data_IF_444993714740
#
_entry.id   IF_444993714740
#
_cell.length_a   1.000
_cell.length_b   1.000
_cell.length_c   1.000
_cell.angle_alpha   90.00
_cell.angle_beta   90.00
_cell.angle_gamma   90.00
#
_symmetry.space_group_name_H-M   'P 1'
#
loop_
_entity.id
_entity.type
_entity.pdbx_description
1 polymer ?
#
# COMPACT_ATOMS: atom_id res chain seq x y z
N UNK A 1 -0.29 -10.69 -12.76
CA UNK A 1 -0.03 -9.45 -11.84
C UNK A 1 1.12 -8.82 -12.21
N UNK A 2 1.40 -7.55 -12.42
CA UNK A 2 2.04 -6.74 -12.56
C UNK A 2 3.12 -6.82 -11.99
N UNK A 3 4.51 -6.81 -12.84
CA UNK A 3 6.18 -7.24 -12.20
C UNK A 3 6.86 -5.71 -11.83
N UNK A 4 7.17 -5.56 -10.92
CA UNK A 4 8.47 -4.07 -10.53
C UNK A 4 9.57 -4.41 -10.68
N UNK A 5 10.57 -3.49 -11.19
CA UNK A 5 12.30 -3.52 -11.27
C UNK A 5 12.26 -2.29 -10.54
N UNK A 6 13.16 -2.30 -9.40
CA UNK A 6 13.81 -1.31 -8.52
C UNK A 6 15.06 -1.36 -8.71
N UNK A 7 15.50 -0.08 -10.06
CA UNK A 7 16.64 -0.11 -10.48
C UNK A 7 17.42 1.12 -8.97
N UNK A 8 18.93 0.86 -8.25
CA UNK A 8 19.30 1.51 -7.50
C UNK A 8 20.42 1.91 -7.60
N UNK A 9 21.13 2.97 -7.18
CA UNK A 9 22.59 3.05 -6.75
C UNK A 9 22.81 3.19 -5.42
N UNK A 10 24.08 2.97 -4.41
CA UNK A 10 24.08 3.73 -3.52
C UNK A 10 25.74 3.28 -2.55
N UNK A 11 26.08 4.44 -2.15
CA UNK A 11 27.34 4.20 -1.71
C UNK A 11 27.45 4.11 -0.25
N UNK A 12 26.12 4.34 0.53
CA UNK A 12 26.07 4.73 2.17
C UNK A 12 24.94 3.24 2.25
N UNK A 13 24.21 3.11 1.83
CA UNK A 13 22.68 2.15 1.51
C UNK A 13 21.46 2.78 2.40
N UNK A 14 21.36 4.32 1.95
CA UNK A 14 19.87 4.93 2.74
C UNK A 14 19.15 4.89 1.12
N UNK A 15 19.91 4.92 -0.12
CA UNK A 15 19.13 4.82 -1.05
C UNK A 15 18.57 2.80 -1.52
N UNK A 16 19.76 1.86 -1.04
CA UNK A 16 19.13 0.22 -1.06
C UNK A 16 18.05 0.19 -0.36
N UNK A 17 18.49 0.67 0.96
CA UNK A 17 17.30 0.66 1.83
C UNK A 17 16.04 1.05 1.52
N UNK A 18 15.57 2.31 1.41
CA UNK A 18 14.76 2.64 0.23
C UNK A 18 13.79 1.92 -0.43
N UNK A 19 14.81 1.49 -1.82
CA UNK A 19 14.43 0.83 -2.79
C UNK A 19 13.83 -0.45 -2.40
N UNK A 20 14.30 -1.50 -1.25
CA UNK A 20 13.90 -2.57 -0.49
C UNK A 20 12.83 -2.29 -0.27
N UNK A 21 12.52 -1.08 0.41
CA UNK A 21 11.21 -0.96 1.08
C UNK A 21 10.35 -0.76 0.18
N UNK A 22 10.54 -0.04 -1.06
CA UNK A 22 9.43 0.33 -2.19
C UNK A 22 9.19 -1.05 -2.70
N UNK A 23 10.48 -1.93 -3.00
CA UNK A 23 9.78 -3.01 -3.59
C UNK A 23 9.07 -3.96 -2.85
N UNK A 24 9.42 -4.18 -1.91
CA UNK A 24 8.26 -4.83 -0.69
C UNK A 24 6.76 -4.73 -1.10
N UNK A 25 6.37 -3.06 -1.00
CA UNK A 25 5.06 -2.65 -0.58
C UNK A 25 4.55 -2.53 -2.11
N UNK A 26 5.24 -2.51 -3.64
CA UNK A 26 4.84 -2.88 -4.83
C UNK A 26 4.26 -4.41 -5.31
N UNK A 27 5.08 -5.15 -4.46
CA UNK A 27 4.82 -7.16 -4.44
C UNK A 27 5.89 -7.68 -5.22
N UNK A 28 5.52 -7.92 -6.19
CA UNK A 28 6.37 -8.65 -7.66
C UNK A 28 7.45 -8.31 -7.58
N UNK A 29 8.32 -7.64 -6.93
CA UNK A 29 9.58 -6.97 -7.43
C UNK A 29 10.97 -7.56 -7.70
N UNK A 30 11.82 -7.05 -8.23
CA UNK A 30 13.24 -7.26 -7.86
C UNK A 30 13.84 -5.44 -7.89
N UNK A 31 14.46 -5.87 -6.80
CA UNK A 31 15.57 -5.17 -6.73
C UNK A 31 16.73 -5.28 -7.47
N UNK A 32 17.55 -4.06 -8.22
CA UNK A 32 19.01 -4.43 -8.44
C UNK A 32 19.80 -3.35 -8.85
N UNK A 33 20.83 -2.77 -9.28
CA UNK A 33 21.98 -2.25 -9.50
C UNK A 33 22.25 -1.88 -11.23
N UNK A 34 22.42 -0.62 -11.80
CA UNK A 34 22.48 -0.70 -13.30
C UNK A 34 23.26 -2.21 -13.37
N UNK A 35 24.56 -2.44 -13.02
CA UNK A 35 25.22 -3.24 -13.38
C UNK A 35 24.48 -4.46 -13.53
N UNK A 36 24.37 -5.19 -12.56
CA UNK A 36 23.28 -6.38 -12.68
C UNK A 36 21.93 -6.54 -13.62
N UNK A 37 21.15 -5.45 -14.10
CA UNK A 37 20.11 -5.06 -15.32
C UNK A 37 20.56 -6.09 -16.40
N UNK A 38 19.60 -7.39 -16.32
CA UNK A 38 19.83 -8.20 -17.70
C UNK A 38 18.63 -7.85 -18.66
N UNK A 39 18.72 -8.14 -20.47
CA UNK A 39 17.33 -8.22 -21.22
C UNK A 39 16.53 -8.85 -20.86
N UNK A 40 16.39 -9.23 -19.98
CA UNK A 40 15.54 -10.47 -19.70
C UNK A 40 14.50 -9.45 -18.70
N UNK A 41 14.93 -8.71 -17.70
CA UNK A 41 14.47 -7.81 -16.68
C UNK A 41 13.71 -6.33 -17.47
N UNK A 42 13.50 -6.06 -18.66
CA UNK A 42 12.95 -5.56 -19.58
C UNK A 42 11.61 -5.92 -19.95
N UNK A 43 11.11 -7.11 -19.54
CA UNK A 43 10.16 -7.70 -19.67
C UNK A 43 8.82 -7.55 -18.47
N UNK A 44 9.38 -6.95 -17.46
CA UNK A 44 8.83 -5.93 -16.08
C UNK A 44 7.95 -4.71 -16.84
N UNK A 45 7.01 -4.62 -15.92
CA UNK A 45 6.32 -3.48 -16.39
C UNK A 45 5.88 -2.01 -15.48
N UNK A 46 6.23 -2.28 -14.46
CA UNK A 46 7.00 -0.61 -13.92
C UNK A 46 7.99 -0.62 -13.43
N UNK A 47 9.13 0.25 -13.87
CA UNK A 47 10.77 0.69 -13.38
C UNK A 47 10.22 1.54 -12.44
N UNK A 48 10.98 1.51 -11.31
CA UNK A 48 11.52 2.74 -10.34
C UNK A 48 12.70 2.70 -10.24
N UNK A 49 13.32 4.00 -10.55
CA UNK A 49 14.88 4.31 -10.48
C UNK A 49 15.00 4.93 -9.01
N UNK A 50 15.69 4.60 -8.47
CA UNK A 50 16.00 5.35 -7.56
C UNK A 50 17.86 5.97 -7.58
N UNK A 51 18.48 6.90 -7.10
CA UNK A 51 19.52 7.56 -7.07
C UNK A 51 19.88 8.39 -5.72
N UNK A 52 21.23 8.05 -5.40
CA UNK A 52 21.36 9.07 -4.12
C UNK A 52 22.15 10.40 -4.90
N UNK A 53 22.01 11.56 -4.32
CA UNK A 53 22.47 12.94 -4.62
C UNK A 53 24.01 13.30 -4.01
N UNK A 54 25.02 13.38 -4.64
CA UNK A 54 26.43 13.57 -3.78
C UNK A 54 26.69 14.73 -4.95
N UNK A 55 27.48 15.93 -4.13
CA UNK A 55 27.53 17.02 -4.76
C UNK A 55 26.77 17.92 -5.54
N UNK A 56 25.14 17.61 -5.41
CA UNK A 56 24.05 18.07 -6.31
C UNK A 56 24.29 16.92 -7.64
N UNK A 57 24.71 16.03 -7.62
CA UNK A 57 24.28 15.18 -8.94
C UNK A 57 23.50 13.74 -8.60
N UNK A 58 23.12 13.23 -10.08
CA UNK A 58 22.17 11.99 -9.70
C UNK A 58 23.72 11.19 -10.08
N UNK A 59 23.67 9.77 -9.36
CA UNK A 59 24.75 8.89 -9.72
C UNK A 59 24.87 8.63 -11.01
N UNK A 60 26.20 8.62 -11.48
CA UNK A 60 26.81 8.51 -12.85
C UNK A 60 26.44 7.37 -13.74
N UNK A 61 26.65 6.30 -12.36
CA UNK A 61 25.71 4.86 -13.40
C UNK A 61 24.20 4.63 -13.31
N UNK A 62 23.56 5.70 -12.85
CA UNK A 62 21.64 5.79 -12.93
C UNK A 62 21.68 6.56 -14.21
N UNK A 63 22.64 7.47 -14.30
CA UNK A 63 22.05 8.65 -15.55
C UNK A 63 22.90 7.88 -17.05
N UNK A 64 23.17 7.09 -16.58
CA UNK A 64 23.73 6.28 -18.12
C UNK A 64 23.07 5.09 -18.61
N UNK A 65 22.15 4.85 -17.26
CA UNK A 65 21.38 3.60 -17.56
C UNK A 65 20.54 3.93 -17.92
N UNK A 66 19.62 5.60 -17.64
CA UNK A 66 18.38 5.65 -18.20
C UNK A 66 18.86 6.46 -19.27
N UNK A 67 19.43 7.15 -20.07
CA UNK A 67 20.21 7.79 -21.07
C UNK A 67 20.11 6.19 -22.85
N UNK A 68 20.79 5.40 -21.69
CA UNK A 68 21.45 4.39 -22.70
C UNK A 68 20.04 3.54 -23.04
N UNK A 69 19.60 3.68 -22.10
CA UNK A 69 17.98 2.73 -22.10
C UNK A 69 16.43 3.38 -22.62
N UNK A 70 16.49 5.00 -22.73
CA UNK A 70 15.37 5.74 -23.15
C UNK A 70 14.37 5.39 -23.74
N UNK A 71 14.89 4.64 -24.98
CA UNK A 71 14.35 4.56 -25.98
C UNK A 71 12.79 3.36 -25.79
N UNK A 72 13.30 2.40 -25.05
CA UNK A 72 12.64 1.03 -24.44
C UNK A 72 12.17 1.45 -23.19
N UNK A 73 12.25 2.21 -22.25
CA UNK A 73 12.18 2.85 -21.01
C UNK A 73 10.85 3.63 -20.71
N UNK A 74 10.63 4.57 -21.65
CA UNK A 74 9.53 5.48 -22.91
C UNK A 74 8.51 4.86 -22.78
N UNK A 75 8.24 3.89 -23.12
CA UNK A 75 7.80 2.97 -23.79
C UNK A 75 7.25 2.22 -22.29
N UNK A 76 7.59 2.43 -21.10
CA UNK A 76 7.32 1.79 -19.86
C UNK A 76 6.58 2.76 -19.00
N UNK A 77 6.22 2.01 -18.05
CA UNK A 77 5.62 3.04 -16.55
C UNK A 77 6.92 3.14 -16.18
N UNK A 78 7.30 4.35 -15.78
CA UNK A 78 8.99 4.59 -14.63
C UNK A 78 8.35 6.00 -13.57
N UNK A 79 8.83 5.40 -13.07
CA UNK A 79 8.87 6.64 -11.43
C UNK A 79 10.40 7.11 -11.09
N UNK A 80 10.48 7.86 -10.24
CA UNK A 80 12.16 7.97 -9.82
C UNK A 80 11.83 8.17 -8.28
N UNK A 81 12.90 8.61 -7.53
CA UNK A 81 13.17 8.67 -6.24
C UNK A 81 14.67 8.80 -6.09
N UNK A 82 15.13 9.93 -5.20
CA UNK A 82 16.72 10.06 -4.42
C UNK A 82 16.16 10.45 -3.39
N UNK A 83 18.16 10.16 -2.81
CA UNK A 83 18.17 10.10 -1.53
C UNK A 83 18.81 11.70 -1.36
N UNK A 84 18.65 12.45 -0.39
CA UNK A 84 19.24 13.26 -0.35
C UNK A 84 19.16 14.20 1.03
N UNK A 85 20.38 14.97 1.25
CA UNK A 85 20.35 15.98 2.64
C UNK A 85 19.46 17.13 2.27
N UNK A 86 19.16 17.81 1.26
CA UNK A 86 18.28 18.81 0.95
C UNK A 86 17.12 18.68 0.26
N UNK A 87 16.06 17.98 1.04
CA UNK A 87 14.70 17.31 0.72
C UNK A 87 14.31 18.50 -0.69
N UNK A 88 14.23 20.28 -0.29
CA UNK A 88 13.55 20.88 -1.20
C UNK A 88 14.28 21.04 -2.62
N UNK A 89 15.22 20.60 -2.65
CA UNK A 89 15.64 20.65 -4.33
C UNK A 89 15.81 19.18 -4.92
N UNK A 90 15.28 18.33 -4.20
CA UNK A 90 15.15 16.51 -4.41
C UNK A 90 14.59 16.83 -5.97
N UNK A 91 13.21 17.45 -5.78
CA UNK A 91 12.79 17.43 -7.67
C UNK A 91 13.44 18.34 -8.61
N UNK A 92 14.58 19.40 -8.35
CA UNK A 92 15.48 19.69 -9.41
C UNK A 92 16.47 18.86 -9.20
N UNK A 93 17.17 18.14 -8.92
CA UNK A 93 18.30 16.79 -9.31
C UNK A 93 17.44 15.91 -9.95
N UNK A 94 15.81 15.41 -9.92
CA UNK A 94 15.75 14.56 -10.87
C UNK A 94 14.87 15.24 -11.99
N UNK A 95 15.13 16.21 -11.99
CA UNK A 95 14.60 17.29 -13.62
C UNK A 95 15.18 16.58 -14.82
N UNK A 96 16.65 16.02 -14.91
CA UNK A 96 17.30 15.62 -15.78
C UNK A 96 16.58 14.29 -16.16
N UNK A 97 16.80 13.31 -15.33
CA UNK A 97 15.87 12.33 -15.56
C UNK A 97 14.63 11.94 -15.90
N UNK A 98 13.59 13.12 -15.60
CA UNK A 98 12.51 13.16 -15.93
C UNK A 98 12.16 13.54 -16.96
N UNK A 99 13.08 14.69 -17.69
CA UNK A 99 12.95 15.28 -19.19
C UNK A 99 13.11 14.00 -19.75
N UNK A 100 14.49 12.98 -19.83
CA UNK A 100 14.97 11.78 -20.52
C UNK A 100 13.58 10.68 -20.49
N UNK A 101 12.46 10.76 -19.51
CA UNK A 101 11.33 10.27 -19.84
C UNK A 101 10.06 10.88 -20.37
N UNK A 102 9.85 11.76 -20.38
CA UNK A 102 9.25 12.89 -21.13
C UNK A 102 8.06 13.66 -20.07
N UNK A 103 8.72 14.16 -18.32
CA UNK A 103 8.03 15.01 -17.31
C UNK A 103 6.86 14.45 -16.73
N UNK A 104 6.34 13.45 -17.53
CA UNK A 104 5.18 13.17 -16.60
C UNK A 104 5.56 11.86 -15.38
N UNK A 105 6.65 11.55 -15.41
CA UNK A 105 7.46 10.27 -14.24
C UNK A 105 7.28 10.78 -13.10
N UNK A 106 6.55 10.46 -12.18
CA UNK A 106 6.70 10.86 -10.90
C UNK A 106 7.37 10.95 -10.00
N UNK A 107 7.76 11.45 -9.59
CA UNK A 107 9.28 11.69 -8.94
C UNK A 107 9.39 12.37 -7.55
N UNK A 108 10.22 11.84 -6.50
CA UNK A 108 9.86 11.91 -4.97
C UNK A 108 11.11 12.14 -4.52
N UNK A 109 11.88 12.99 -3.30
CA UNK A 109 13.07 12.85 -2.53
C UNK A 109 12.70 12.61 -1.22
N UNK A 110 13.82 11.83 -0.81
CA UNK A 110 13.38 10.82 0.74
C UNK A 110 14.55 11.23 1.21
N UNK A 111 15.07 11.38 2.61
CA UNK A 111 16.21 12.00 3.48
C UNK A 111 16.70 10.28 3.32
N UNK A 112 17.94 10.54 3.89
CA UNK A 112 18.91 9.29 4.16
C UNK A 112 19.16 9.33 5.56
N UNK A 113 20.37 8.09 6.01
CA UNK A 113 21.29 8.47 6.88
C UNK A 113 22.12 8.71 6.47
N UNK A 114 23.13 9.25 7.63
CA UNK A 114 24.23 10.19 7.47
C UNK A 114 25.03 10.24 8.57
N UNK A 115 26.52 8.95 8.59
CA UNK A 115 27.29 8.75 9.44
C UNK A 115 28.33 8.94 9.13
N UNK A 116 28.86 10.22 9.58
CA UNK A 116 30.41 11.29 9.38
C UNK A 116 31.27 10.09 9.33
N UNK A 117 31.78 9.38 10.40
CA UNK A 117 32.49 8.67 9.98
C UNK A 117 32.86 7.44 9.29
N UNK A 118 31.45 7.25 8.33
CA UNK A 118 31.66 6.51 7.13
C UNK A 118 31.92 6.89 5.95
N UNK A 119 31.76 8.29 5.72
CA UNK A 119 32.04 9.41 4.96
C UNK A 119 33.38 9.00 4.43
N UNK A 120 33.69 8.87 2.72
CA UNK A 120 35.06 8.68 2.47
C UNK A 120 35.13 9.88 2.73
N UNK A 121 36.65 9.99 2.11
CA UNK A 121 37.83 11.68 2.29
C UNK A 121 37.45 12.53 1.42
N UNK A 122 36.56 12.43 0.44
CA UNK A 122 35.88 13.09 -1.36
C UNK A 122 34.95 13.48 -0.29
N UNK A 123 34.06 12.65 -0.37
CA UNK A 123 32.27 13.31 0.83
C UNK A 123 32.71 13.76 2.14
N UNK A 124 33.44 13.49 2.74
CA UNK A 124 33.86 14.08 4.16
C UNK A 124 33.95 15.77 3.76
N UNK A 125 35.05 16.19 2.87
CA UNK A 125 35.36 17.54 2.02
C UNK A 125 34.47 18.57 1.74
N UNK A 126 33.84 17.74 0.66
CA UNK A 126 32.29 18.06 0.44
C UNK A 126 31.74 18.83 1.19
N UNK A 127 31.05 17.73 2.15
CA UNK A 127 30.08 18.79 3.01
C UNK A 127 30.90 19.21 4.14
N UNK A 128 32.13 19.01 4.60
CA UNK A 128 32.56 20.42 5.26
C UNK A 128 32.73 21.57 4.30
N UNK A 129 32.87 21.90 3.14
CA UNK A 129 33.12 22.77 2.71
C UNK A 129 31.48 23.23 2.25
N UNK A 130 30.05 22.37 2.38
CA UNK A 130 28.65 22.76 2.14
C UNK A 130 28.41 23.31 2.98
N UNK A 131 29.03 22.53 4.53
CA UNK A 131 28.56 23.37 5.89
C UNK A 131 29.42 24.60 6.56
N UNK A 132 30.40 24.85 5.23
CA UNK A 132 31.02 26.59 5.76
C UNK A 132 30.59 27.30 4.89
N UNK A 133 29.69 26.89 4.11
CA UNK A 133 28.73 27.88 2.86
C UNK A 133 26.90 28.11 3.15
N UNK A 134 26.65 26.95 4.26
CA UNK A 134 25.39 27.23 4.50
C UNK A 134 25.57 26.81 5.99
N UNK A 135 24.25 27.05 6.29
CA UNK A 135 24.00 27.05 8.06
C UNK A 135 23.46 25.06 8.54
N UNK A 136 24.24 24.59 7.24
CA UNK A 136 24.38 23.08 7.44
C UNK A 136 25.28 22.26 8.56
N UNK A 137 25.05 21.53 9.71
CA UNK A 137 25.66 21.30 10.65
C UNK A 137 26.11 19.96 10.37
N UNK A 138 27.38 19.68 10.36
CA UNK A 138 28.10 18.21 9.72
C UNK A 138 27.75 17.06 10.97
N UNK A 139 27.45 16.60 11.20
CA UNK A 139 26.90 15.50 12.29
C UNK A 139 26.11 13.99 11.71
N UNK A 140 26.64 13.10 12.72
CA UNK A 140 25.20 11.93 12.13
C UNK A 140 23.76 12.32 12.39
N UNK A 141 23.23 12.24 11.50
CA UNK A 141 22.15 12.08 11.01
C UNK A 141 20.80 11.23 10.34
N UNK A 142 19.73 10.67 11.06
CA UNK A 142 18.87 10.24 10.21
C UNK A 142 17.59 10.68 9.44
N UNK A 143 17.45 11.02 8.16
CA UNK A 143 16.20 11.74 7.72
C UNK A 143 15.27 11.00 7.01
N UNK A 144 15.68 9.71 7.19
CA UNK A 144 14.72 8.88 6.36
C UNK A 144 13.47 8.50 7.10
N UNK A 145 12.18 8.89 6.14
CA UNK A 145 11.07 8.88 6.54
C UNK A 145 10.47 7.58 5.83
N UNK A 146 10.37 6.66 6.25
CA UNK A 146 9.62 5.27 5.90
C UNK A 146 8.06 5.13 5.42
N UNK A 147 7.51 6.40 6.78
CA UNK A 147 6.16 6.77 5.98
C UNK A 147 6.11 7.54 4.83
N UNK A 148 6.76 8.48 4.45
CA UNK A 148 6.66 9.19 3.12
C UNK A 148 7.11 7.97 2.27
N UNK A 149 8.27 6.86 1.99
CA UNK A 149 8.64 6.11 1.08
C UNK A 149 7.22 4.79 1.48
N UNK A 150 6.32 4.77 1.75
CA UNK A 150 5.76 3.75 2.14
C UNK A 150 4.32 4.54 1.08
N UNK A 151 4.37 5.58 1.49
CA UNK A 151 2.99 6.10 0.96
C UNK A 151 3.04 6.51 -0.84
N UNK A 152 4.30 7.01 -0.62
CA UNK A 152 4.74 7.23 -2.23
C UNK A 152 4.83 5.92 -3.45
N UNK A 153 5.19 4.35 -2.65
CA UNK A 153 5.23 3.25 -3.25
C UNK A 153 3.30 2.86 -3.37
N UNK A 154 2.75 2.92 -2.38
CA UNK A 154 1.26 3.00 -2.20
C UNK A 154 0.51 3.59 -3.00
N UNK A 155 1.04 4.90 -3.70
CA UNK A 155 0.29 5.94 -4.14
C UNK A 155 1.00 5.13 -6.03
N UNK A 156 2.02 4.92 -6.19
CA UNK A 156 2.25 3.72 -7.01
C UNK A 156 1.16 3.16 -7.84
N UNK A 157 0.92 1.53 -6.87
CA UNK A 157 0.48 0.55 -6.70
C UNK A 157 -0.87 0.86 -6.84
N UNK A 158 -1.61 1.49 -6.67
CA UNK A 158 -2.84 2.45 -7.25
C UNK A 158 -3.17 2.90 -8.41
N UNK A 159 -1.88 3.81 -8.87
CA UNK A 159 -2.28 4.37 -10.51
C UNK A 159 -2.29 3.16 -11.35
N UNK A 160 -1.38 2.27 -10.59
CA UNK A 160 -1.04 1.10 -11.90
C UNK A 160 -2.19 -0.45 -11.69
N UNK A 161 -2.73 -0.34 -11.10
CA UNK A 161 -3.71 -1.53 -10.54
C UNK A 161 -5.32 -0.90 -11.99
N UNK A 162 -4.76 -0.62 -13.07
CA UNK A 162 -5.72 0.06 -14.03
C UNK A 162 -5.79 -0.98 -14.88
N UNK A 163 -5.52 -2.05 -14.97
CA UNK A 163 -5.47 -3.02 -16.17
C UNK A 163 -6.59 -4.13 -15.65
N UNK A 164 -7.24 -4.53 -16.90
CA UNK A 164 -8.38 -5.57 -16.78
C UNK A 164 -9.55 -5.58 -15.67
N UNK A 165 -9.92 -5.02 -15.38
CA UNK A 165 -11.02 -4.30 -14.44
C UNK A 165 -11.95 -5.02 -15.15
N UNK A 166 -12.89 -5.23 -14.04
CA UNK A 166 -14.65 -4.97 -14.86
C UNK A 166 -15.36 -3.94 -14.73
N UNK A 167 -16.53 -3.72 -15.44
CA UNK A 167 -17.40 -3.03 -15.07
C UNK A 167 -17.90 -2.51 -13.86
N UNK A 168 -17.80 -1.61 -13.60
CA UNK A 168 -18.26 -1.54 -11.89
C UNK A 168 -20.07 -1.99 -11.34
N UNK A 169 -20.52 -2.29 -12.04
CA UNK A 169 -21.90 -2.93 -12.15
C UNK A 169 -22.01 -4.41 -12.17
N UNK A 170 -20.60 -5.30 -12.23
CA UNK A 170 -20.31 -6.49 -12.85
C UNK A 170 -19.65 -6.74 -11.34
N UNK A 171 -18.76 -5.88 -11.46
CA UNK A 171 -17.65 -6.21 -9.66
C UNK A 171 -18.77 -5.98 -8.71
N UNK A 172 -19.80 -5.04 -8.43
CA UNK A 172 -20.39 -4.73 -7.35
C UNK A 172 -21.20 -5.86 -7.36
N UNK A 173 -21.93 -6.37 -8.18
CA UNK A 173 -22.71 -7.62 -8.16
C UNK A 173 -21.93 -8.53 -7.88
N UNK A 174 -20.71 -8.96 -8.41
CA UNK A 174 -20.02 -10.21 -7.86
C UNK A 174 -18.92 -9.93 -6.19
N UNK A 175 -18.56 -8.92 -5.38
CA UNK A 175 -18.59 -8.84 -4.61
C UNK A 175 -19.91 -9.17 -3.43
N UNK A 176 -20.73 -8.27 -3.62
CA UNK A 176 -22.35 -8.72 -3.02
C UNK A 176 -22.85 -10.06 -3.15
N UNK A 177 -22.72 -10.63 -4.16
CA UNK A 177 -23.51 -12.45 -4.33
C UNK A 177 -22.20 -12.91 -3.28
N UNK A 178 -20.83 -12.43 -3.16
CA UNK A 178 -19.80 -13.26 -2.57
C UNK A 178 -20.27 -13.17 -0.94
N UNK A 179 -20.74 -12.48 -0.55
CA UNK A 179 -20.87 -11.41 0.77
C UNK A 179 -22.17 -12.32 1.54
N UNK A 180 -23.24 -12.71 0.45
CA UNK A 180 -24.56 -13.52 0.57
C UNK A 180 -24.21 -14.57 0.64
N UNK A 181 -23.03 -15.02 -0.12
CA UNK A 181 -23.05 -16.73 0.00
C UNK A 181 -21.89 -17.15 1.22
N UNK A 182 -21.44 -16.40 2.00
CA UNK A 182 -20.60 -16.41 3.09
C UNK A 182 -21.43 -15.77 4.39
N UNK A 183 -21.23 -15.98 5.45
CA UNK A 183 -21.67 -15.87 6.61
C UNK A 183 -20.42 -15.31 7.74
N UNK A 184 -19.09 -15.96 7.27
CA UNK A 184 -17.98 -16.20 8.45
C UNK A 184 -16.64 -15.23 7.61
N UNK A 185 -16.27 -14.55 8.77
CA UNK A 185 -14.66 -13.16 8.33
C UNK A 185 -14.20 -13.09 9.35
N UNK A 186 -12.99 -13.01 8.93
CA UNK A 186 -12.29 -12.49 9.89
C UNK A 186 -12.10 -10.60 10.01
N UNK A 187 -12.64 -10.21 11.27
CA UNK A 187 -13.10 -8.67 11.21
C UNK A 187 -11.39 -8.28 11.97
N UNK A 188 -10.50 -7.60 11.22
CA UNK A 188 -9.69 -6.92 11.75
C UNK A 188 -9.55 -5.28 12.24
N UNK A 189 -9.45 -5.32 12.89
CA UNK A 189 -9.31 -3.86 13.87
C UNK A 189 -8.24 -3.89 14.92
N UNK A 190 -7.53 -2.04 14.63
CA UNK A 190 -6.51 -1.56 15.26
C UNK A 190 -6.58 -0.30 15.62
N UNK A 191 -5.39 -0.25 16.47
CA UNK A 191 -5.34 1.54 16.83
C UNK A 191 -4.19 1.18 17.33
N UNK A 192 -3.41 2.71 17.48
CA UNK A 192 -1.94 2.89 17.85
C UNK A 192 -0.92 1.48 17.37
N UNK A 193 -0.31 1.15 17.93
CA UNK A 193 0.69 -0.06 17.65
C UNK A 193 -0.02 -1.84 18.25
N UNK A 194 -1.69 -1.88 18.46
CA UNK A 194 -2.73 -3.30 18.75
C UNK A 194 -3.09 -3.38 17.11
N UNK A 195 -2.94 -4.34 17.06
CA UNK A 195 -3.76 -4.70 16.21
C UNK A 195 -4.55 -6.51 17.08
N UNK A 196 -5.69 -6.32 16.09
CA UNK A 196 -6.65 -7.68 16.51
C UNK A 196 -7.27 -8.40 14.94
N UNK A 197 -6.99 -9.39 15.00
CA UNK A 197 -8.20 -10.12 14.30
C UNK A 197 -8.95 -11.43 14.97
N UNK A 198 -10.10 -11.22 14.52
CA UNK A 198 -11.16 -11.97 15.55
C UNK A 198 -12.46 -12.74 14.30
N UNK A 199 -12.33 -13.74 14.27
CA UNK A 199 -13.06 -14.75 13.49
C UNK A 199 -14.62 -14.65 13.97
N UNK A 200 -15.53 -14.12 13.20
CA UNK A 200 -16.57 -13.69 13.46
C UNK A 200 -17.77 -13.89 12.25
N UNK A 201 -18.90 -14.35 13.00
CA UNK A 201 -20.70 -14.34 11.96
C UNK A 201 -20.61 -13.52 11.78
N UNK A 202 -21.18 -12.86 10.21
CA UNK A 202 -21.64 -11.47 10.17
C UNK A 202 -22.77 -11.71 9.20
N UNK A 203 -23.58 -10.55 8.82
CA UNK A 203 -24.65 -10.70 7.84
C UNK A 203 -24.31 -9.29 6.76
N UNK A 204 -24.65 -9.39 5.62
CA UNK A 204 -25.04 -8.60 5.14
C UNK A 204 -26.12 -8.35 3.90
N UNK A 205 -26.21 -7.33 4.12
CA UNK A 205 -27.77 -6.71 3.93
C UNK A 205 -27.90 -5.04 3.40
N UNK A 206 -28.37 -4.92 2.79
CA UNK A 206 -28.64 -3.13 2.28
C UNK A 206 -27.07 -2.56 2.33
N UNK A 207 -26.14 -2.95 1.81
CA UNK A 207 -24.78 -3.17 0.97
C UNK A 207 -24.03 -2.55 2.83
N UNK A 208 -24.18 -3.13 3.56
CA UNK A 208 -23.73 -3.37 5.05
C UNK A 208 -23.34 -4.36 5.55
N UNK A 209 -22.55 -4.27 6.36
CA UNK A 209 -21.72 -5.85 6.91
C UNK A 209 -22.10 -5.57 8.35
N UNK A 210 -23.55 -6.57 9.25
CA UNK A 210 -23.63 -6.23 10.40
C UNK A 210 -23.11 -7.24 11.16
N UNK A 211 -22.35 -7.29 12.45
CA UNK A 211 -21.72 -8.58 12.98
C UNK A 211 -22.29 -8.41 14.87
N UNK A 212 -23.45 -9.26 15.20
CA UNK A 212 -23.71 -8.82 16.36
C UNK A 212 -22.66 -9.71 17.33
N UNK A 213 -22.33 -8.79 18.14
CA UNK A 213 -21.04 -9.18 19.04
C UNK A 213 -21.65 -8.55 21.14
N UNK A 214 -21.11 -9.59 22.08
CA UNK A 214 -21.44 -9.37 23.76
C UNK A 214 -20.41 -8.65 23.49
N UNK A 215 -18.88 -8.42 23.50
CA UNK A 215 -17.88 -7.20 23.73
C UNK A 215 -16.72 -8.10 23.51
N UNK A 216 -15.56 -7.31 23.63
CA UNK A 216 -14.22 -7.86 23.79
C UNK A 216 -13.50 -7.15 23.10
N UNK A 217 -11.90 -7.10 22.81
CA UNK A 217 -10.82 -6.38 22.21
C UNK A 217 -11.12 -5.29 21.56
N UNK A 218 -11.92 -6.26 20.39
CA UNK A 218 -12.15 -5.14 18.95
C UNK A 218 -12.66 -3.85 19.22
N UNK A 219 -13.72 -3.78 20.59
CA UNK A 219 -14.41 -2.89 20.73
C UNK A 219 -13.11 -1.39 21.60
N UNK A 220 -11.87 -1.98 22.10
CA UNK A 220 -11.00 -1.26 21.93
C UNK A 220 -10.48 -0.39 21.18
N UNK A 221 -10.34 -0.71 19.96
CA UNK A 221 -9.77 -0.11 18.89
C UNK A 221 -10.85 0.62 17.95
N UNK A 222 -12.26 -0.41 18.23
CA UNK A 222 -13.35 0.82 17.46
C UNK A 222 -13.85 2.17 18.17
N UNK A 223 -13.62 2.15 19.44
CA UNK A 223 -13.86 3.20 20.45
C UNK A 223 -13.14 4.38 19.91
N UNK A 224 -11.74 4.31 19.70
CA UNK A 224 -11.05 5.16 19.04
C UNK A 224 -10.50 5.24 17.58
N UNK A 225 -10.82 4.01 16.73
CA UNK A 225 -10.73 4.10 14.90
C UNK A 225 -11.65 3.82 14.71
N UNK A 226 -12.22 4.60 13.71
CA UNK A 226 -13.47 3.96 13.05
C UNK A 226 -13.52 2.39 12.21
N UNK A 227 -11.65 2.77 11.67
CA UNK A 227 -11.59 1.71 10.55
C UNK A 227 -11.66 0.33 10.75
N UNK A 228 -12.23 -0.59 9.55
CA UNK A 228 -11.84 -1.92 9.72
C UNK A 228 -11.58 -2.67 8.74
N UNK A 229 -11.14 -3.49 8.75
CA UNK A 229 -11.10 -4.15 7.87
C UNK A 229 -11.24 -5.96 7.74
N UNK A 230 -12.20 -6.21 6.57
CA UNK A 230 -12.55 -7.74 6.66
C UNK A 230 -12.60 -8.99 5.58
N UNK A 231 -11.98 -9.73 6.10
CA UNK A 231 -11.46 -10.93 4.83
C UNK A 231 -12.31 -12.24 5.00
N UNK A 232 -13.29 -11.74 3.55
CA UNK A 232 -13.94 -13.76 3.57
C UNK A 232 -13.21 -14.72 2.49
N UNK A 233 -12.98 -15.39 2.83
CA UNK A 233 -11.94 -16.23 1.96
C UNK A 233 -12.73 -17.97 2.10
N UNK A 234 -12.52 -18.70 0.93
CA UNK A 234 -12.50 -20.31 1.60
C UNK A 234 -11.38 -20.87 1.81
N UNK A 235 -11.41 -22.02 2.13
CA UNK A 235 -9.72 -22.81 1.63
C UNK A 235 -10.11 -23.54 0.39
N UNK A 236 -9.04 -23.04 -0.10
CA UNK A 236 -8.84 -23.62 -2.03
C UNK A 236 -7.29 -25.03 -1.91
N UNK A 237 -7.94 -25.80 -2.91
CA UNK A 237 -6.90 -26.85 -2.91
C UNK A 237 -5.78 -26.48 -4.01
N UNK A 238 -6.38 -25.73 -4.76
CA UNK A 238 -5.39 -25.01 -6.25
C UNK A 238 -5.30 -23.42 -6.39
N UNK A 239 -4.42 -23.20 -7.32
CA UNK A 239 -4.15 -22.14 -8.06
C UNK A 239 -5.52 -21.39 -8.27
N UNK A 240 -6.42 -22.34 -9.09
CA UNK A 240 -7.48 -22.36 -10.45
C UNK A 240 -8.59 -22.15 -9.09
N UNK A 241 -9.17 -22.03 -8.18
CA UNK A 241 -10.20 -22.22 -7.22
C UNK A 241 -9.90 -21.04 -6.03
N UNK A 242 -8.71 -19.97 -6.43
CA UNK A 242 -8.87 -19.47 -5.13
C UNK A 242 -9.90 -17.99 -5.57
N UNK A 243 -10.63 -17.82 -4.35
CA UNK A 243 -11.41 -17.08 -4.28
C UNK A 243 -11.34 -16.31 -2.56
N UNK A 244 -11.07 -15.03 -2.53
CA UNK A 244 -10.67 -14.35 -1.13
C UNK A 244 -11.26 -12.47 -1.41
N UNK A 245 -12.12 -12.34 -0.57
CA UNK A 245 -12.04 -10.94 -0.73
C UNK A 245 -11.88 -9.89 0.76
N UNK A 246 -10.88 -8.75 0.16
CA UNK A 246 -10.78 -8.19 1.23
C UNK A 246 -11.57 -7.05 1.23
N UNK A 247 -12.07 -6.14 2.73
CA UNK A 247 -12.91 -5.06 2.48
C UNK A 247 -12.31 -4.68 3.83
N UNK A 248 -12.01 -3.01 2.93
CA UNK A 248 -11.56 -2.05 3.84
C UNK A 248 -12.85 -0.62 4.00
N UNK A 249 -13.11 -0.43 5.36
CA UNK A 249 -14.15 0.28 5.32
C UNK A 249 -15.18 1.14 6.71
N UNK A 250 -15.65 1.28 7.49
CA UNK A 250 -16.13 2.47 8.19
C UNK A 250 -17.34 1.53 9.37
N UNK A 251 -16.66 1.04 10.38
CA UNK A 251 -17.35 0.72 11.51
C UNK A 251 -18.21 1.80 12.43
N UNK A 252 -19.94 1.21 13.37
CA UNK A 252 -20.58 2.02 13.55
C UNK A 252 -20.86 0.95 14.66
N UNK A 253 -20.72 1.26 16.13
CA UNK A 253 -21.11 0.28 17.10
C UNK A 253 -22.64 1.15 18.25
N UNK A 254 -23.24 0.17 17.39
CA UNK A 254 -24.78 0.24 17.56
C UNK A 254 -24.70 -0.97 19.00
N UNK A 255 -25.48 -0.02 20.26
CA UNK A 255 -25.24 -0.17 21.69
C UNK A 255 -26.80 -0.24 21.49
N UNK A 256 -27.34 -1.15 22.97
CA UNK A 256 -28.47 -1.50 23.09
C UNK A 256 -29.35 0.09 23.28
N UNK A 257 -30.30 0.09 22.68
CA UNK A 257 -31.15 1.50 22.62
C UNK A 257 -30.77 2.87 22.07
N UNK A 258 -29.05 2.68 21.15
CA UNK A 258 -29.06 3.40 20.13
C UNK A 258 -29.97 3.53 18.95
N UNK A 259 -29.84 4.03 17.89
CA UNK A 259 -30.58 4.76 16.77
C UNK A 259 -30.18 3.44 15.71
N UNK A 260 -30.77 3.08 14.98
CA UNK A 260 -30.36 1.50 13.90
C UNK A 260 -29.99 0.05 15.16
N UNK A 261 -30.29 0.06 15.90
CA UNK A 261 -29.77 -1.20 16.66
C UNK A 261 -31.01 -2.39 16.60
N UNK A 262 -32.39 -1.43 16.85
CA UNK A 262 -33.58 -2.46 17.14
C UNK A 262 -33.54 -3.05 15.28
N UNK A 263 -33.79 -2.22 13.97
CA UNK A 263 -33.38 -2.31 12.98
C UNK A 263 -32.52 -3.49 12.58
N UNK A 264 -31.37 -3.46 12.80
CA UNK A 264 -29.92 -4.45 12.96
C UNK A 264 -30.68 -5.42 13.75
N UNK A 265 -31.16 -5.90 14.91
CA UNK A 265 -31.81 -7.04 14.92
C UNK A 265 -32.70 -7.74 14.59
N UNK A 266 -33.65 -6.87 13.80
CA UNK A 266 -34.50 -7.31 12.79
C UNK A 266 -33.97 -7.89 11.79
N UNK A 267 -33.12 -7.83 11.30
CA UNK A 267 -32.57 -8.24 10.23
C UNK A 267 -31.84 -9.81 10.00
N UNK A 268 -32.11 -10.03 11.26
CA UNK A 268 -31.25 -11.77 11.88
C UNK A 268 -32.48 -12.77 12.66
N UNK A 269 -33.65 -11.49 12.37
CA UNK A 269 -34.99 -12.62 13.13
C UNK A 269 -34.56 -12.44 14.80
N UNK A 270 -33.51 -11.05 15.56
CA UNK A 270 -33.43 -11.57 16.86
C UNK A 270 -34.57 -10.87 17.46
N UNK A 271 -35.26 -11.53 18.60
CA UNK A 271 -36.37 -10.39 19.51
C UNK A 271 -35.66 -10.38 20.72
N UNK A 272 -35.87 -8.91 20.79
CA UNK A 272 -34.79 -7.83 21.56
C UNK A 272 -35.34 -8.18 22.91
N UNK A 273 -36.63 -8.60 23.24
CA UNK A 273 -37.40 -9.45 24.78
C UNK A 273 -36.55 -10.59 25.19
N UNK A 274 -36.01 -11.59 24.12
CA UNK A 274 -35.16 -12.26 24.86
C UNK A 274 -33.58 -11.86 25.02
N UNK A 275 -33.54 -11.17 24.15
CA UNK A 275 -32.03 -10.23 24.96
C UNK A 275 -31.79 -9.72 26.00
N UNK A 276 -33.29 -9.24 26.75
CA UNK A 276 -33.07 -8.89 28.06
C UNK A 276 -33.14 -9.66 29.17
N UNK A 277 -33.62 -11.47 28.72
CA UNK A 277 -33.40 -12.61 29.42
C UNK A 277 -32.15 -12.98 29.54
N UNK A 278 -31.05 -12.29 28.75
CA UNK A 278 -29.37 -12.51 29.16
C UNK A 278 -29.08 -11.64 30.25
N UNK A 279 -27.78 -12.17 30.85
CA UNK A 279 -27.33 -10.99 31.45
C UNK A 279 -26.10 -10.57 30.86
N UNK A 280 -26.51 -9.81 29.33
CA UNK A 280 -25.40 -9.20 28.87
C UNK A 280 -26.02 -8.69 27.70
N UNK A 281 -25.20 -7.16 27.24
CA UNK A 281 -25.92 -6.72 26.17
C UNK A 281 -25.04 -6.80 24.69
N UNK A 282 -25.99 -7.36 23.78
CA UNK A 282 -25.64 -7.52 22.35
C UNK A 282 -25.28 -6.23 21.61
N UNK A 283 -24.35 -6.20 21.36
CA UNK A 283 -24.26 -4.87 20.36
C UNK A 283 -23.63 -5.28 18.76
N UNK A 284 -23.95 -3.95 17.83
CA UNK A 284 -24.11 -4.48 16.48
C UNK A 284 -22.94 -3.50 16.27
N UNK A 285 -22.07 -4.33 15.40
CA UNK A 285 -20.78 -3.76 14.60
C UNK A 285 -21.51 -3.36 13.33
N UNK A 286 -21.97 -2.35 12.94
CA UNK A 286 -21.97 -1.94 11.73
C UNK A 286 -21.17 -1.72 10.79
N UNK A 287 -20.54 -2.06 9.45
CA UNK A 287 -19.60 -1.67 8.69
C UNK A 287 -20.05 -1.48 7.38
N UNK A 288 -19.97 -0.03 7.05
CA UNK A 288 -20.04 0.83 5.79
C UNK A 288 -18.80 0.23 4.66
N UNK A 289 -18.99 -0.46 3.71
CA UNK A 289 -17.29 -1.06 3.07
C UNK A 289 -17.40 0.88 2.15
N UNK A 290 -15.70 0.57 1.95
CA UNK A 290 -15.30 1.71 1.28
C UNK A 290 -14.83 1.64 -0.13
N UNK A 291 -14.06 0.36 0.20
CA UNK A 291 -13.15 -0.38 -0.97
C UNK A 291 -13.41 -1.87 -0.52
N UNK A 292 -13.35 -2.77 -2.26
CA UNK A 292 -13.44 -4.15 -2.01
C UNK A 292 -12.03 -4.48 -2.74
N UNK A 293 -11.47 -5.55 -2.14
CA UNK A 293 -10.36 -6.20 -3.21
C UNK A 293 -10.81 -7.45 -3.98
N UNK A 294 -10.99 -8.08 -4.84
CA UNK A 294 -11.54 -9.17 -4.67
C UNK A 294 -10.65 -10.19 -5.52
N UNK A 295 -10.02 -10.86 -5.06
CA UNK A 295 -8.88 -12.35 -5.83
C UNK A 295 -10.22 -13.17 -6.25
N UNK A 296 -10.26 -13.77 -7.36
CA UNK A 296 -10.61 -14.77 -7.87
C UNK A 296 -10.47 -15.15 -9.34
N UNK A 297 -9.89 -16.62 -9.42
CA UNK A 297 -9.51 -17.30 -10.38
C UNK A 297 -10.58 -16.95 -11.52
N UNK A 298 -11.39 -17.14 -11.36
CA UNK A 298 -12.53 -17.14 -12.39
C UNK A 298 -13.06 -16.25 -13.12
N UNK A 299 -12.49 -14.89 -12.70
CA UNK A 299 -12.23 -13.55 -13.64
C UNK A 299 -10.91 -13.57 -14.63
N UNK A 300 -10.24 -14.41 -14.31
CA UNK A 300 -9.45 -14.46 -15.43
C UNK A 300 -9.49 -15.65 -16.87
N UNK A 301 -10.84 -16.38 -16.46
CA UNK A 301 -11.81 -17.11 -17.60
C UNK A 301 -12.54 -16.75 -18.32
N UNK A 302 -12.81 -15.13 -17.42
CA UNK A 302 -13.77 -14.10 -18.19
C UNK A 302 -13.29 -13.10 -18.86
N UNK A 303 -12.30 -13.50 -19.17
CA UNK A 303 -10.98 -12.59 -19.86
C UNK A 303 -10.19 -11.27 -18.76
N UNK A 304 -11.20 -11.45 -17.65
CA UNK A 304 -10.51 -9.84 -16.52
C UNK A 304 -9.07 -10.01 -15.91
N UNK A 305 -8.92 -9.06 -15.17
CA UNK A 305 -7.74 -9.44 -13.81
C UNK A 305 -7.99 -10.44 -12.69
N UNK A 306 -7.17 -11.06 -12.68
CA UNK A 306 -7.88 -12.43 -11.35
C UNK A 306 -8.22 -11.27 -10.02
N UNK A 307 -7.26 -10.28 -9.99
CA UNK A 307 -7.60 -9.01 -9.06
C UNK A 307 -8.66 -8.25 -9.31
N UNK A 308 -9.76 -8.00 -8.78
CA UNK A 308 -10.55 -6.63 -9.12
C UNK A 308 -10.72 -5.70 -7.84
N UNK A 309 -10.79 -4.49 -7.98
CA UNK A 309 -10.66 -3.69 -7.00
C UNK A 309 -12.22 -2.11 -7.15
N UNK A 310 -12.95 -2.79 -6.21
CA UNK A 310 -14.47 -1.87 -6.24
C UNK A 310 -14.19 -0.69 -4.92
N UNK A 311 -14.35 0.60 -5.42
CA UNK A 311 -14.28 1.46 -4.70
C UNK A 311 -16.16 1.96 -4.89
N UNK A 312 -16.75 1.89 -3.06
CA UNK A 312 -18.05 2.24 -2.73
C UNK A 312 -18.27 3.82 -2.91
#
# INVERSE_FOLDING_TARGET
MQRTCVIYESKYGSTAEIAGAIALVLGPARTCRPEEFSSEMRSFDLFVIGTPIYNGNVAPSIRRFVETNASWLRKKTVAFFCTCINLHKGHEYLKELREMMGDDAPAVAFGGRMEVRHLDRDDLTALSLYAKKTDFTLEDRDLTDMGAVTAFALALRERMACGGQMAETEIRTAVEDYLKAHHICVLATGHDNRVRATTVDYLFENGKIYIYSEGGEKFAHLLRNPAAAIAVYTQYTSMEDIAGLQIEGKAEILRPGAAGHAEALALRDIDPDRLRALNADINVIRITPEKAEFLNAAFKRQGHAMKQTLRY
#
